data_IF_626212697514
#
_entry.id   IF_626212697514
#
_cell.length_a   1.000
_cell.length_b   1.000
_cell.length_c   1.000
_cell.angle_alpha   90.00
_cell.angle_beta   90.00
_cell.angle_gamma   90.00
#
_symmetry.space_group_name_H-M   'P 1'
#
loop_
_entity.id
_entity.type
_entity.pdbx_description
1 polymer ?
#
# COMPACT_ATOMS: atom_id res chain seq x y z
N UNK A 1 22.87 -13.54 -1.80
CA UNK A 1 21.36 -13.21 -2.34
C UNK A 1 21.10 -14.65 -2.92
N UNK A 2 20.45 -15.44 -2.59
CA UNK A 2 20.11 -16.88 -3.24
C UNK A 2 19.51 -16.61 -4.80
N UNK A 3 18.67 -15.16 -4.61
CA UNK A 3 17.57 -15.45 -6.34
C UNK A 3 18.73 -14.54 -7.31
N UNK A 4 19.60 -13.89 -7.08
CA UNK A 4 20.84 -13.21 -7.86
C UNK A 4 21.84 -14.44 -7.64
N UNK A 5 22.39 -15.19 -7.11
CA UNK A 5 23.14 -16.11 -6.96
C UNK A 5 24.68 -15.22 -6.84
N UNK A 6 24.39 -14.29 -6.18
CA UNK A 6 25.61 -12.96 -5.75
C UNK A 6 26.13 -12.82 -4.14
N UNK A 7 26.85 -12.52 -3.78
CA UNK A 7 27.15 -11.29 -2.95
C UNK A 7 27.31 -9.88 -3.18
N UNK A 8 26.98 -8.93 -2.16
CA UNK A 8 27.21 -7.62 -2.66
C UNK A 8 27.78 -7.23 -1.26
N UNK A 9 28.50 -6.09 -1.37
CA UNK A 9 28.66 -5.19 -0.59
C UNK A 9 27.87 -4.09 -0.23
N UNK A 10 27.52 -3.67 0.91
CA UNK A 10 26.22 -2.86 1.61
C UNK A 10 25.92 -1.87 0.13
N UNK A 11 27.01 -0.91 -0.54
CA UNK A 11 26.44 -0.07 -1.55
C UNK A 11 26.99 -0.52 -2.75
N UNK A 12 26.50 -1.80 -3.16
CA UNK A 12 26.67 -2.71 -4.21
C UNK A 12 25.14 -3.09 -4.21
N UNK A 13 24.86 -3.40 -3.08
CA UNK A 13 23.28 -4.15 -2.30
C UNK A 13 22.59 -2.81 -2.90
N UNK A 14 22.62 -1.25 -2.31
CA UNK A 14 21.91 -0.48 -2.34
C UNK A 14 21.70 -0.05 -3.69
N UNK A 15 23.07 0.97 -3.78
CA UNK A 15 22.88 1.59 -5.27
C UNK A 15 23.28 1.21 -6.44
N UNK A 16 23.26 -0.54 -6.08
CA UNK A 16 23.23 -1.00 -7.85
C UNK A 16 21.98 -2.01 -7.80
N UNK A 17 22.51 -2.86 -6.84
CA UNK A 17 20.96 -4.23 -7.18
C UNK A 17 19.70 -3.84 -6.99
N UNK A 18 18.96 -3.26 -5.85
CA UNK A 18 17.61 -2.96 -5.36
C UNK A 18 17.39 -1.75 -6.36
N UNK A 19 18.14 -0.65 -6.28
CA UNK A 19 17.59 0.42 -7.15
C UNK A 19 17.55 0.08 -8.65
N UNK A 20 18.31 -1.01 -9.45
CA UNK A 20 18.17 -1.15 -10.46
C UNK A 20 16.92 -2.40 -10.69
N UNK A 21 16.56 -2.55 -9.66
CA UNK A 21 15.09 -4.04 -9.39
C UNK A 21 13.81 -2.49 -9.67
N UNK A 22 14.34 -1.65 -8.90
CA UNK A 22 13.02 -0.15 -9.02
C UNK A 22 13.49 0.20 -10.26
N UNK A 23 14.19 0.68 -10.58
CA UNK A 23 14.33 1.31 -12.09
C UNK A 23 13.81 0.39 -13.46
N UNK A 24 14.33 -0.64 -12.89
CA UNK A 24 13.67 -2.09 -14.02
C UNK A 24 12.17 -1.94 -14.08
N UNK A 25 12.12 -2.16 -12.50
CA UNK A 25 10.24 -1.99 -12.59
C UNK A 25 9.65 -0.85 -13.10
N UNK A 26 9.86 0.45 -12.67
CA UNK A 26 9.36 2.11 -13.41
C UNK A 26 9.52 1.99 -15.26
N UNK A 27 10.73 1.37 -15.10
CA UNK A 27 10.86 1.40 -17.22
C UNK A 27 9.90 -0.10 -17.87
N UNK A 28 10.13 -0.78 -17.10
CA UNK A 28 8.81 -2.26 -18.00
C UNK A 28 7.59 -1.75 -18.22
N UNK A 29 7.28 -1.00 -17.00
CA UNK A 29 5.80 -1.00 -17.16
C UNK A 29 5.15 0.41 -16.65
N UNK A 30 6.42 1.60 -17.31
CA UNK A 30 5.92 2.34 -18.31
C UNK A 30 5.05 3.48 -16.98
N UNK A 31 5.82 3.24 -15.15
CA UNK A 31 4.94 3.80 -14.57
C UNK A 31 5.09 5.05 -13.83
N UNK A 32 6.09 5.90 -14.14
CA UNK A 32 6.27 7.42 -14.07
C UNK A 32 7.51 7.87 -15.03
N UNK A 33 7.07 9.34 -15.08
CA UNK A 33 8.46 9.81 -15.81
C UNK A 33 9.18 10.71 -14.74
N UNK A 34 10.48 11.38 -15.25
CA UNK A 34 10.62 12.64 -13.85
C UNK A 34 10.04 13.38 -13.66
N UNK A 35 9.49 13.97 -14.31
CA UNK A 35 8.50 15.06 -14.21
C UNK A 35 7.40 14.83 -13.61
N UNK A 36 7.08 13.51 -13.34
CA UNK A 36 5.70 13.33 -12.68
C UNK A 36 5.91 13.69 -11.04
N UNK A 37 4.79 14.21 -10.68
CA UNK A 37 4.94 14.46 -9.09
C UNK A 37 4.06 13.36 -8.79
N UNK A 38 5.08 12.47 -7.38
CA UNK A 38 4.78 11.19 -7.40
C UNK A 38 4.45 11.57 -5.62
N UNK A 39 3.14 10.75 -4.94
CA UNK A 39 2.67 10.87 -3.56
C UNK A 39 2.99 9.50 -3.57
N UNK A 40 3.97 9.35 -2.09
CA UNK A 40 3.81 7.94 -1.41
C UNK A 40 3.21 7.92 -0.43
N UNK A 41 2.30 6.93 -0.26
CA UNK A 41 1.96 6.13 0.84
C UNK A 41 2.88 5.86 1.76
N UNK A 42 3.16 6.72 3.11
CA UNK A 42 4.04 5.83 3.82
C UNK A 42 2.85 5.55 5.25
N UNK A 43 3.67 4.94 5.84
CA UNK A 43 2.98 4.49 7.05
C UNK A 43 4.25 4.43 8.19
N UNK A 44 5.37 4.75 8.11
CA UNK A 44 5.95 4.15 9.23
C UNK A 44 7.21 3.05 9.06
N UNK A 45 6.87 1.77 8.24
CA UNK A 45 7.22 0.93 8.32
C UNK A 45 8.32 0.66 6.95
N UNK A 46 8.81 -0.62 7.22
CA UNK A 46 10.37 -0.17 6.27
C UNK A 46 10.05 -0.34 4.54
N UNK A 47 9.00 -0.62 3.91
CA UNK A 47 8.47 -0.58 2.65
C UNK A 47 8.28 0.03 2.18
N UNK A 48 7.24 1.01 3.22
CA UNK A 48 6.99 2.64 2.83
C UNK A 48 8.22 3.50 2.45
N UNK A 49 9.22 3.61 3.60
CA UNK A 49 10.30 4.77 3.71
C UNK A 49 11.72 4.01 2.53
N UNK A 50 11.56 2.58 2.34
CA UNK A 50 12.67 1.91 1.43
C UNK A 50 11.88 2.72 -0.25
N UNK A 51 10.74 2.68 0.10
CA UNK A 51 9.88 3.02 -1.03
C UNK A 51 10.76 4.33 -1.62
N UNK A 52 9.87 5.35 -0.72
CA UNK A 52 10.36 6.75 -0.53
C UNK A 52 11.94 6.99 -0.46
N UNK A 53 12.62 6.31 -0.01
CA UNK A 53 14.15 6.89 -0.15
C UNK A 53 14.48 6.59 -1.63
N UNK A 54 14.40 5.52 -2.20
CA UNK A 54 14.71 4.85 -3.33
C UNK A 54 14.61 5.87 -4.65
N UNK A 55 13.03 5.93 -4.18
CA UNK A 55 12.39 7.10 -5.47
C UNK A 55 13.20 8.60 -5.25
N UNK A 56 13.47 9.10 -3.77
CA UNK A 56 14.39 10.31 -4.12
C UNK A 56 15.93 10.18 -4.77
N UNK A 57 16.23 9.15 -4.05
CA UNK A 57 17.90 8.77 -4.53
C UNK A 57 17.51 8.68 -6.14
N UNK A 58 16.66 8.00 -6.55
CA UNK A 58 17.02 7.65 -8.03
C UNK A 58 16.22 9.08 -9.18
N UNK A 59 16.35 10.21 -7.50
CA UNK A 59 15.93 11.58 -8.21
C UNK A 59 14.60 11.90 -8.99
N UNK A 60 13.41 11.29 -8.44
CA UNK A 60 12.12 11.49 -8.76
C UNK A 60 11.69 12.60 -7.85
N UNK A 61 10.68 13.16 -8.29
CA UNK A 61 9.92 14.16 -7.06
C UNK A 61 8.79 13.63 -6.57
N UNK A 62 9.37 12.91 -5.45
CA UNK A 62 8.14 11.89 -4.50
C UNK A 62 8.37 13.00 -3.02
N UNK A 63 6.79 13.27 -2.47
CA UNK A 63 6.37 13.28 -1.47
C UNK A 63 6.32 12.26 -1.26
N UNK A 64 5.74 12.47 0.35
CA UNK A 64 5.43 11.26 1.24
C UNK A 64 3.53 12.01 2.03
N UNK A 65 2.82 10.79 1.81
CA UNK A 65 1.76 10.69 2.41
C UNK A 65 1.41 10.09 4.02
N UNK A 66 1.08 10.37 4.84
CA UNK A 66 0.75 9.72 6.30
C UNK A 66 -0.53 10.17 6.46
N UNK A 67 -1.27 9.00 6.61
CA UNK A 67 -2.80 9.25 7.14
C UNK A 67 -2.38 8.55 8.50
N UNK A 68 -2.85 9.13 9.85
CA UNK A 68 -3.30 9.03 11.34
C UNK A 68 -4.84 8.27 11.52
N UNK A 69 -4.17 7.15 11.55
CA UNK A 69 -5.48 6.18 12.12
C UNK A 69 -5.94 6.06 13.55
N UNK A 70 -5.85 7.08 14.19
CA UNK A 70 -6.20 6.57 15.42
C UNK A 70 -5.71 5.48 16.93
N UNK A 71 -4.75 4.89 15.99
CA UNK A 71 -4.29 3.38 16.53
C UNK A 71 -3.60 3.81 18.24
N UNK A 72 -3.81 4.61 18.91
CA UNK A 72 -3.11 5.28 20.27
C UNK A 72 -1.52 5.50 19.76
N UNK A 73 -0.72 4.71 20.83
CA UNK A 73 0.59 5.19 20.72
C UNK A 73 1.41 4.31 19.28
N UNK A 74 0.72 3.36 18.75
CA UNK A 74 0.81 2.81 17.29
C UNK A 74 1.16 3.85 16.06
N UNK A 75 0.05 4.76 15.98
CA UNK A 75 -0.37 5.83 14.80
C UNK A 75 1.04 7.10 15.26
N UNK A 76 0.82 7.20 16.84
CA UNK A 76 2.22 7.92 17.16
C UNK A 76 3.17 8.36 16.61
N UNK A 77 3.56 6.96 17.19
CA UNK A 77 5.37 6.55 16.65
C UNK A 77 5.03 6.67 15.13
N UNK A 78 4.59 6.17 14.08
CA UNK A 78 4.30 6.01 13.08
C UNK A 78 4.57 7.27 12.24
N UNK A 79 3.48 7.98 12.34
CA UNK A 79 3.62 9.34 12.35
C UNK A 79 4.91 10.81 12.57
N UNK A 80 5.56 10.31 13.74
CA UNK A 80 7.07 10.73 14.42
C UNK A 80 8.18 10.34 12.98
N UNK A 81 7.96 8.87 13.28
CA UNK A 81 8.84 8.07 12.13
C UNK A 81 8.72 8.55 10.89
N UNK A 82 7.54 9.13 10.20
CA UNK A 82 7.64 9.32 9.20
C UNK A 82 8.02 11.13 8.44
N UNK A 83 7.20 11.73 10.30
CA UNK A 83 8.24 13.30 9.95
C UNK A 83 9.55 13.18 9.64
N UNK A 84 10.65 12.79 10.93
CA UNK A 84 11.56 12.64 10.96
C UNK A 84 12.29 11.93 9.59
N UNK A 85 11.56 11.14 9.05
CA UNK A 85 12.18 10.86 7.67
C UNK A 85 11.99 11.61 6.94
N UNK A 86 11.16 12.41 6.65
CA UNK A 86 10.67 13.45 5.52
C UNK A 86 11.57 14.50 6.01
N UNK A 87 12.01 15.12 6.84
CA UNK A 87 13.27 15.85 6.86
C UNK A 87 14.52 15.44 6.85
N UNK A 88 14.99 14.37 7.13
CA UNK A 88 16.32 14.09 6.52
C UNK A 88 16.27 13.94 4.95
N UNK A 89 14.91 13.38 4.42
CA UNK A 89 14.74 13.24 2.73
C UNK A 89 15.07 14.85 2.13
N UNK A 90 14.67 15.89 3.30
CA UNK A 90 13.96 17.26 2.31
C UNK A 90 12.92 16.83 1.60
N UNK A 91 12.01 16.23 1.61
CA UNK A 91 11.24 16.09 1.33
C UNK A 91 9.49 16.58 2.09
N UNK A 92 8.45 16.59 1.32
CA UNK A 92 7.61 17.62 2.06
C UNK A 92 6.42 15.96 2.58
N UNK A 93 6.09 16.20 3.97
CA UNK A 93 5.02 15.18 3.78
C UNK A 93 3.45 15.97 4.61
N UNK A 94 2.45 15.27 3.96
CA UNK A 94 1.45 15.21 3.71
C UNK A 94 0.84 14.98 4.82
N UNK A 95 0.44 15.07 5.84
CA UNK A 95 -0.52 14.60 6.97
C UNK A 95 -1.55 14.46 7.09
N UNK A 96 -2.65 13.52 7.14
CA UNK A 96 -4.44 13.21 7.43
C UNK A 96 -4.53 12.71 8.53
N UNK A 97 -5.01 13.66 9.14
CA UNK A 97 -5.51 12.63 10.57
C UNK A 97 -7.44 11.92 10.03
N UNK A 98 -7.31 11.25 10.44
CA UNK A 98 -8.53 9.89 9.56
C UNK A 98 -9.61 10.51 11.07
N UNK A 99 -9.77 10.59 12.11
CA UNK A 99 -10.81 11.03 12.83
C UNK A 99 -11.31 12.37 12.75
N UNK A 100 -10.20 13.69 12.02
CA UNK A 100 -11.15 14.90 11.60
C UNK A 100 -11.70 14.60 10.12
N UNK A 101 -10.71 14.06 9.37
CA UNK A 101 -10.85 13.69 7.90
C UNK A 101 -12.55 12.85 8.07
N UNK A 102 -12.90 11.83 8.61
CA UNK A 102 -14.04 11.44 8.47
C UNK A 102 -15.03 10.86 9.59
N UNK A 103 -14.56 11.29 10.60
CA UNK A 103 -15.00 11.29 12.05
C UNK A 103 -15.10 9.93 12.70
N UNK A 104 -14.46 9.71 12.71
CA UNK A 104 -13.97 8.14 13.42
C UNK A 104 -12.43 7.62 13.27
N UNK A 105 -12.44 7.05 14.04
CA UNK A 105 -10.84 6.59 14.33
C UNK A 105 -11.08 4.32 13.92
N UNK A 106 -9.95 4.17 13.40
CA UNK A 106 -10.03 2.35 13.27
C UNK A 106 -10.22 1.71 14.73
N UNK A 107 -9.68 1.90 15.74
CA UNK A 107 -10.07 1.55 16.45
C UNK A 107 -11.61 1.38 16.94
N UNK A 108 -12.44 2.73 16.38
CA UNK A 108 -13.87 2.64 16.52
C UNK A 108 -14.38 2.14 16.00
N UNK A 109 -13.96 2.14 14.05
CA UNK A 109 -14.77 1.01 13.50
C UNK A 109 -14.54 -0.08 14.03
N UNK A 110 -13.82 -0.86 14.46
CA UNK A 110 -12.99 -2.43 14.92
C UNK A 110 -14.22 -2.56 15.79
N UNK A 111 -14.63 -2.27 16.68
CA UNK A 111 -16.56 -2.27 17.57
C UNK A 111 -17.08 -2.52 16.70
N UNK A 112 -17.78 -2.11 15.29
CA UNK A 112 -18.49 -2.70 14.42
C UNK A 112 -18.12 -4.05 13.89
N UNK A 113 -18.69 -5.25 14.31
CA UNK A 113 -18.16 -6.74 14.17
C UNK A 113 -18.94 -6.55 12.51
N UNK A 114 -19.64 -6.34 12.38
CA UNK A 114 -20.17 -6.27 10.46
C UNK A 114 -18.67 -6.33 9.48
N UNK A 115 -17.62 -5.64 9.90
CA UNK A 115 -16.74 -5.34 8.73
C UNK A 115 -15.56 -5.71 9.59
N UNK A 116 -14.18 -6.40 9.00
CA UNK A 116 -12.99 -6.77 9.61
C UNK A 116 -12.46 -5.15 9.84
N UNK A 117 -11.57 -4.77 11.17
CA UNK A 117 -10.56 -3.29 11.34
C UNK A 117 -10.04 -3.23 9.68
N UNK A 118 -9.33 -4.14 9.53
CA UNK A 118 -8.09 -4.35 8.38
C UNK A 118 -9.03 -3.87 7.26
N UNK A 119 -10.69 -4.50 6.62
CA UNK A 119 -11.05 -4.16 5.92
C UNK A 119 -11.83 -2.78 5.48
N UNK A 120 -11.46 -2.43 7.10
CA UNK A 120 -12.04 -0.61 6.78
C UNK A 120 -10.89 0.07 6.72
N UNK A 121 -10.04 -0.28 7.63
CA UNK A 121 -8.62 0.41 7.51
C UNK A 121 -8.13 1.01 6.23
N UNK A 122 -8.16 -0.50 5.70
CA UNK A 122 -7.63 -0.49 3.71
C UNK A 122 -8.66 0.40 3.05
N UNK A 123 -10.22 0.55 2.93
CA UNK A 123 -11.16 1.29 2.48
C UNK A 123 -11.07 2.84 2.68
N UNK A 124 -10.30 2.73 3.93
CA UNK A 124 -10.28 4.26 4.29
C UNK A 124 -8.83 4.99 4.19
N UNK A 125 -8.05 4.12 3.98
CA UNK A 125 -6.61 4.86 3.29
C UNK A 125 -6.45 4.49 2.13
N UNK A 126 -7.65 3.72 1.00
CA UNK A 126 -7.25 3.81 -0.50
C UNK A 126 -8.71 5.37 -0.52
N UNK A 127 -9.50 5.61 0.15
CA UNK A 127 -10.29 6.88 -0.08
C UNK A 127 -9.52 8.30 -0.06
N UNK A 128 -8.43 8.37 1.03
CA UNK A 128 -7.32 9.53 1.41
C UNK A 128 -6.83 9.67 0.48
N UNK A 129 -5.80 8.59 0.58
CA UNK A 129 -4.70 8.82 -0.74
C UNK A 129 -5.23 9.01 -2.02
N UNK A 130 -6.03 8.64 -2.66
CA UNK A 130 -6.68 8.99 -3.51
C UNK A 130 -6.95 10.35 -3.54
N UNK A 131 -8.21 11.02 -2.97
CA UNK A 131 -8.28 12.17 -2.54
C UNK A 131 -7.40 12.99 -2.55
N UNK A 132 -5.94 12.86 -1.52
CA UNK A 132 -5.29 13.83 -1.18
C UNK A 132 -4.93 13.83 -2.67
N UNK A 133 -3.74 12.87 -3.67
CA UNK A 133 -3.65 12.96 -4.40
C UNK A 133 -4.02 13.31 -5.81
N UNK A 134 -5.39 13.38 -6.05
CA UNK A 134 -5.75 14.25 -6.76
C UNK A 134 -5.95 15.46 -6.31
N UNK A 135 -6.33 16.47 -5.83
CA UNK A 135 -6.59 17.48 -4.95
C UNK A 135 -5.44 18.30 -5.25
N UNK A 136 -4.33 17.98 -4.62
CA UNK A 136 -3.05 18.21 -4.76
C UNK A 136 -2.26 18.47 -5.89
N UNK A 137 -3.04 17.13 -6.96
CA UNK A 137 -2.36 17.38 -8.21
C UNK A 137 -0.95 16.67 -8.29
N UNK A 138 -1.27 15.59 -7.88
CA UNK A 138 -0.11 14.61 -8.15
C UNK A 138 -0.66 13.57 -9.11
N UNK A 139 0.76 13.31 -10.00
CA UNK A 139 0.35 12.29 -11.57
C UNK A 139 0.24 10.58 -10.70
N UNK A 140 0.97 10.43 -10.22
CA UNK A 140 1.16 8.92 -9.85
C UNK A 140 1.05 8.96 -7.95
N UNK A 141 0.11 8.11 -7.54
CA UNK A 141 -0.08 7.58 -6.12
C UNK A 141 0.78 6.12 -6.16
N UNK A 142 2.32 6.12 -5.27
CA UNK A 142 3.48 5.32 -5.05
C UNK A 142 3.09 4.46 -3.72
N UNK A 143 2.94 3.03 -3.79
CA UNK A 143 3.00 2.29 -2.69
C UNK A 143 4.20 1.28 -2.41
N UNK A 144 4.15 0.82 -1.25
CA UNK A 144 5.33 -0.04 -0.48
C UNK A 144 4.97 -1.68 -1.01
N UNK A 145 3.93 -1.80 -1.30
CA UNK A 145 3.78 -2.89 -1.71
C UNK A 145 5.00 -3.77 -2.55
N UNK A 146 5.60 -4.87 -1.87
CA UNK A 146 6.53 -5.50 -2.72
C UNK A 146 6.28 -7.20 -2.97
N UNK A 147 7.33 -7.40 -3.88
CA UNK A 147 7.24 -9.00 -4.41
C UNK A 147 6.21 -10.25 -3.46
N UNK A 148 6.63 -10.24 -2.27
CA UNK A 148 5.87 -10.83 -1.04
C UNK A 148 4.47 -10.73 -1.07
N UNK A 149 4.15 -9.28 -1.04
CA UNK A 149 2.91 -8.82 -0.62
C UNK A 149 2.01 -9.14 -2.40
N UNK A 150 2.69 -8.99 -3.51
CA UNK A 150 1.97 -8.91 -4.91
C UNK A 150 1.63 -10.39 -4.78
N UNK A 151 2.56 -11.39 -4.47
CA UNK A 151 2.68 -12.71 -4.43
C UNK A 151 1.55 -13.51 -3.68
N UNK A 152 1.75 -12.65 -2.49
CA UNK A 152 0.46 -13.56 -1.19
C UNK A 152 -0.76 -12.91 -2.04
N UNK A 153 -1.05 -11.64 -2.27
CA UNK A 153 -2.81 -11.33 -3.02
C UNK A 153 -2.82 -12.14 -3.93
N UNK A 154 -1.95 -12.61 -5.05
CA UNK A 154 -1.75 -13.47 -6.02
C UNK A 154 -2.36 -15.20 -5.65
N UNK A 155 -1.50 -15.08 -4.86
CA UNK A 155 -1.99 -16.97 -4.40
C UNK A 155 -3.35 -16.71 -3.38
N UNK A 156 -3.77 -15.91 -2.69
CA UNK A 156 -4.96 -15.83 -2.20
C UNK A 156 -6.32 -15.45 -3.23
N UNK A 157 -5.78 -14.92 -4.08
CA UNK A 157 -6.77 -14.76 -5.52
C UNK A 157 -7.06 -15.96 -6.17
N UNK A 158 -6.02 -17.10 -6.29
CA UNK A 158 -6.27 -17.91 -7.22
C UNK A 158 -6.35 -18.71 -6.16
N UNK A 159 -6.40 -19.47 -5.13
CA UNK A 159 -7.48 -19.98 -4.58
C UNK A 159 -8.56 -19.85 -3.97
N UNK A 160 -8.89 -18.91 -4.34
CA UNK A 160 -10.24 -18.89 -3.57
C UNK A 160 -11.26 -18.27 -5.30
N UNK A 161 -10.68 -18.04 -6.56
CA UNK A 161 -11.12 -17.97 -7.44
C UNK A 161 -11.53 -16.59 -7.76
N UNK A 162 -10.88 -15.91 -7.35
CA UNK A 162 -11.50 -14.35 -7.24
C UNK A 162 -11.01 -13.85 -8.33
N UNK A 163 -11.50 -14.01 -9.81
CA UNK A 163 -11.87 -13.21 -11.45
C UNK A 163 -11.66 -12.27 -11.11
N UNK A 164 -12.32 -11.31 -10.68
CA UNK A 164 -12.05 -10.09 -10.68
C UNK A 164 -11.14 -9.43 -10.17
N UNK A 165 -10.77 -10.01 -8.61
CA UNK A 165 -8.90 -9.27 -8.00
C UNK A 165 -8.39 -9.46 -9.35
N UNK A 166 -8.06 -11.08 -9.65
CA UNK A 166 -7.09 -11.73 -10.87
C UNK A 166 -6.90 -10.86 -11.68
N UNK A 167 -8.61 -10.19 -12.60
CA UNK A 167 -8.49 -9.19 -13.32
C UNK A 167 -7.02 -8.10 -13.28
N UNK A 168 -7.65 -7.34 -12.26
CA UNK A 168 -7.10 -6.15 -11.87
C UNK A 168 -5.51 -6.33 -10.96
N UNK A 169 -5.24 -7.58 -11.29
CA UNK A 169 -3.57 -7.87 -10.91
C UNK A 169 -1.90 -7.12 -11.39
N UNK A 170 -2.25 -6.00 -10.91
CA UNK A 170 -1.02 -5.02 -12.01
C UNK A 170 -0.43 -4.36 -11.12
N UNK A 171 1.17 -4.18 -11.19
CA UNK A 171 1.89 -3.48 -10.68
C UNK A 171 1.76 -1.72 -11.15
N UNK A 172 1.03 -1.38 -11.61
CA UNK A 172 0.31 -0.63 -12.77
C UNK A 172 -1.53 -0.48 -12.16
N UNK A 173 -1.91 0.79 -11.76
CA UNK A 173 -3.28 0.70 -11.87
C UNK A 173 -3.41 2.17 -12.80
N UNK A 174 -3.86 1.81 -13.75
CA UNK A 174 -4.40 2.81 -14.62
C UNK A 174 -5.38 3.94 -14.12
N UNK A 175 -5.48 5.32 -13.98
CA UNK A 175 -6.46 6.13 -14.01
C UNK A 175 -7.56 5.98 -14.83
N UNK A 176 -9.03 5.37 -14.76
CA UNK A 176 -9.87 4.75 -15.70
C UNK A 176 -10.85 5.94 -15.00
N UNK A 177 -11.01 7.11 -14.37
CA UNK A 177 -11.94 8.01 -13.75
C UNK A 177 -11.14 9.19 -13.69
N UNK A 178 -11.87 10.33 -13.93
CA UNK A 178 -11.15 11.70 -13.25
C UNK A 178 -11.02 11.78 -11.78
N UNK A 179 -11.51 10.89 -11.27
CA UNK A 179 -11.41 11.29 -9.68
C UNK A 179 -10.49 9.78 -8.87
N UNK A 180 -9.90 9.17 -10.48
CA UNK A 180 -8.97 8.25 -9.56
C UNK A 180 -7.63 9.08 -10.08
N UNK A 181 -6.20 9.02 -9.44
CA UNK A 181 -5.11 8.91 -9.82
C UNK A 181 -4.19 7.11 -9.90
N UNK A 182 -3.21 7.25 -11.12
CA UNK A 182 -3.05 6.10 -11.20
C UNK A 182 -1.68 5.82 -10.10
N UNK A 183 -1.85 4.62 -9.89
CA UNK A 183 -0.87 3.67 -8.59
C UNK A 183 0.07 3.10 -9.64
N UNK A 184 0.96 3.22 -8.66
CA UNK A 184 2.15 2.17 -8.96
C UNK A 184 2.64 1.72 -7.64
N UNK A 185 3.74 0.49 -8.13
CA UNK A 185 3.92 -0.19 -6.62
C UNK A 185 5.93 -1.06 -7.45
N UNK A 186 5.97 0.14 -7.25
CA UNK A 186 7.73 0.21 -7.92
C UNK A 186 8.58 -1.03 -7.22
N UNK A 187 8.15 -1.18 -5.81
CA UNK A 187 9.16 -2.54 -5.12
C UNK A 187 8.67 -4.15 -5.69
N UNK A 188 7.63 -4.18 -6.25
CA UNK A 188 7.07 -5.38 -7.21
C UNK A 188 7.81 -6.07 -7.42
N UNK A 189 9.14 -5.82 -7.35
CA UNK A 189 10.25 -6.69 -8.15
C UNK A 189 11.32 -7.27 -7.18
N UNK A 190 11.22 -6.19 -5.97
CA UNK A 190 11.99 -6.54 -4.60
C UNK A 190 11.48 -7.51 -3.62
N UNK A 191 12.17 -8.08 -2.88
CA UNK A 191 11.07 -9.08 -2.08
C UNK A 191 12.00 -8.30 -0.53
N UNK A 192 10.76 -8.70 0.54
CA UNK A 192 10.76 -7.88 1.64
C UNK A 192 12.07 -8.31 2.19
N UNK A 193 12.87 -9.27 2.03
CA UNK A 193 14.17 -9.34 3.00
C UNK A 193 15.24 -8.06 2.46
N UNK A 194 14.97 -7.96 0.91
CA UNK A 194 15.77 -7.05 0.94
C UNK A 194 15.22 -5.59 0.61
N UNK A 195 14.23 -5.59 1.02
CA UNK A 195 13.84 -4.06 1.52
C UNK A 195 14.27 -4.03 3.38
N UNK A 196 13.85 -4.74 3.88
CA UNK A 196 14.36 -5.24 4.90
C UNK A 196 16.13 -4.80 5.69
N UNK A 197 17.30 -5.46 4.05
CA UNK A 197 18.38 -4.99 4.42
C UNK A 197 18.71 -4.10 3.90
N UNK A 198 17.91 -3.35 2.84
CA UNK A 198 17.83 -1.83 2.39
C UNK A 198 17.88 -0.93 3.38
N UNK A 199 17.05 -1.23 4.58
CA UNK A 199 16.68 -0.49 5.05
C UNK A 199 18.38 -0.27 6.55
N UNK A 200 18.50 -1.31 6.51
CA UNK A 200 19.38 -1.81 7.83
C UNK A 200 20.42 -1.17 7.14
N UNK A 201 21.37 -0.96 5.97
CA UNK A 201 22.17 -0.91 5.32
C UNK A 201 22.31 0.56 5.09
N UNK A 202 21.05 1.31 4.53
CA UNK A 202 21.02 3.18 4.62
C UNK A 202 20.66 3.79 6.19
N UNK A 203 20.73 2.79 7.47
CA UNK A 203 20.33 3.36 8.91
C UNK A 203 19.17 4.17 8.73
N UNK A 204 17.68 3.06 7.86
CA UNK A 204 16.57 3.67 7.67
C UNK A 204 15.79 3.76 9.34
N UNK A 205 15.39 4.21 10.38
CA UNK A 205 14.76 4.02 11.49
C UNK A 205 13.19 3.56 11.16
N UNK A 206 12.92 2.43 11.34
CA UNK A 206 10.89 2.22 11.07
C UNK A 206 10.59 1.31 11.97
N UNK A 207 9.15 1.92 11.84
CA UNK A 207 8.08 1.39 13.01
C UNK A 207 8.12 -0.67 12.83
N UNK A 208 9.11 -1.16 13.76
CA UNK A 208 8.98 -2.57 14.13
C UNK A 208 7.77 -3.15 14.29
N UNK A 209 6.89 -2.69 14.84
CA UNK A 209 6.02 -3.34 16.15
C UNK A 209 4.60 -3.78 14.56
N UNK A 210 4.06 -4.77 14.49
CA UNK A 210 2.98 -5.22 14.02
C UNK A 210 1.78 -4.16 14.85
N UNK A 211 0.96 -3.72 13.70
CA UNK A 211 -0.37 -3.02 13.67
C UNK A 211 -1.28 -3.79 15.28
N UNK A 212 -1.61 -3.53 16.00
CA UNK A 212 -1.94 -4.24 17.51
C UNK A 212 -3.37 -4.76 16.73
N UNK A 213 -3.77 -4.27 15.36
CA UNK A 213 -5.47 -4.42 15.49
C UNK A 213 -5.00 -5.70 13.89
N UNK A 214 -4.09 -6.11 13.80
CA UNK A 214 -3.62 -6.80 12.44
C UNK A 214 -4.06 -8.29 12.91
N UNK A 215 -4.10 -8.91 13.78
CA UNK A 215 -4.87 -10.28 14.32
C UNK A 215 -5.47 -10.90 13.35
N UNK A 216 -5.20 -12.22 13.08
CA UNK A 216 -6.32 -13.14 12.09
C UNK A 216 -6.15 -12.50 10.66
N UNK A 217 -4.89 -11.95 10.17
CA UNK A 217 -4.74 -11.31 8.71
C UNK A 217 -4.31 -12.84 8.03
N UNK A 218 -5.17 -13.20 7.11
CA UNK A 218 -4.51 -14.59 6.35
C UNK A 218 -3.75 -14.35 5.50
N UNK A 219 -2.81 -13.05 4.83
CA UNK A 219 -1.62 -12.95 4.12
C UNK A 219 -0.83 -13.31 4.92
N UNK A 220 -0.78 -13.11 6.28
CA UNK A 220 0.54 -13.69 6.88
C UNK A 220 0.78 -15.48 6.65
N UNK A 221 -0.30 -16.19 6.53
CA UNK A 221 -0.35 -17.04 6.44
C UNK A 221 -0.14 -17.89 4.84
N UNK A 222 -0.08 -16.76 3.93
CA UNK A 222 -0.37 -17.00 2.30
C UNK A 222 1.45 -16.72 2.17
N UNK A 223 2.38 -15.63 3.21
CA UNK A 223 3.53 -15.82 3.10
C UNK A 223 4.43 -16.33 3.23
N UNK A 224 3.88 -17.11 5.01
CA UNK A 224 4.90 -18.14 5.62
C UNK A 224 5.06 -19.57 4.21
N UNK A 225 3.90 -19.86 3.93
CA UNK A 225 3.37 -20.80 2.94
C UNK A 225 4.09 -20.49 1.60
N UNK A 226 4.83 -18.95 0.82
CA UNK A 226 4.68 -18.91 -0.08
C UNK A 226 6.73 -19.00 0.32
N UNK A 227 7.06 -18.37 1.25
CA UNK A 227 8.69 -18.44 2.06
C UNK A 227 9.15 -20.03 1.91
N UNK A 228 8.56 -20.96 2.75
CA UNK A 228 8.59 -22.14 2.50
C UNK A 228 8.88 -22.49 1.26
N UNK A 229 8.10 -22.40 0.28
CA UNK A 229 8.11 -22.50 -1.20
C UNK A 229 9.64 -22.17 -1.59
N UNK A 230 9.60 -20.53 -1.90
CA UNK A 230 10.83 -20.71 -2.08
C UNK A 230 12.08 -20.39 -1.45
N UNK A 231 12.21 -20.72 -0.04
CA UNK A 231 12.96 -21.25 0.46
C UNK A 231 13.72 -23.09 -0.19
N UNK A 232 12.50 -24.08 -0.63
CA UNK A 232 12.78 -25.02 -1.17
C UNK A 232 13.45 -24.86 -2.54
N UNK A 233 12.63 -23.82 -3.31
CA UNK A 233 12.74 -24.18 -4.87
C UNK A 233 13.53 -21.98 -4.90
N UNK A 234 14.68 -21.41 -4.95
CA UNK A 234 15.11 -20.10 -4.89
C UNK A 234 14.04 -19.75 -6.38
N UNK A 235 13.44 -18.40 -6.23
CA UNK A 235 12.55 -17.98 -7.31
C UNK A 235 11.56 -18.11 -7.65
N UNK A 236 10.55 -19.34 -6.79
CA UNK A 236 9.61 -19.37 -6.96
C UNK A 236 8.26 -18.48 -6.91
N UNK A 237 8.89 -17.42 -5.80
CA UNK A 237 7.63 -16.36 -5.94
C UNK A 237 7.69 -15.33 -7.11
N UNK A 238 8.83 -15.03 -7.54
CA UNK A 238 9.30 -14.18 -9.03
C UNK A 238 8.60 -15.21 -10.06
N UNK A 239 8.35 -16.46 -10.51
CA UNK A 239 8.12 -17.18 -11.62
C UNK A 239 6.77 -17.45 -11.57
N UNK A 240 5.85 -17.30 -10.13
CA UNK A 240 4.67 -17.40 -10.01
C UNK A 240 3.99 -16.16 -10.22
N UNK A 241 4.64 -15.00 -9.83
CA UNK A 241 3.98 -13.36 -10.05
C UNK A 241 4.27 -13.42 -11.64
N UNK A 242 5.86 -13.87 -12.10
CA UNK A 242 5.81 -12.95 -13.33
C UNK A 242 4.83 -13.53 -14.34
N UNK A 243 5.05 -15.18 -14.13
CA UNK A 243 4.28 -15.76 -14.84
C UNK A 243 2.48 -15.57 -15.21
N UNK A 244 2.32 -15.02 -13.81
CA UNK A 244 0.83 -14.74 -13.68
C UNK A 244 0.67 -12.88 -14.83
N UNK A 245 1.29 -12.24 -14.48
CA UNK A 245 1.68 -11.16 -15.15
C UNK A 245 1.62 -10.79 -16.51
N UNK A 246 2.59 -12.31 -17.36
CA UNK A 246 2.94 -12.13 -18.65
C UNK A 246 1.82 -13.18 -19.44
N UNK A 247 1.69 -13.89 -18.55
CA UNK A 247 0.70 -15.40 -19.53
C UNK A 247 -0.83 -15.30 -18.48
N UNK A 248 -0.75 -15.67 -17.08
CA UNK A 248 -2.03 -15.97 -16.66
C UNK A 248 -3.19 -14.85 -16.94
N UNK A 249 -2.75 -13.35 -16.89
CA UNK A 249 -3.66 -12.31 -16.52
C UNK A 249 -4.49 -12.51 -17.83
N UNK A 250 -4.25 -12.74 -18.82
CA UNK A 250 -5.02 -12.63 -20.34
C UNK A 250 -5.88 -13.44 -19.78
N UNK A 251 -6.00 -14.56 -19.46
CA UNK A 251 -6.92 -15.44 -19.28
C UNK A 251 -8.67 -14.74 -18.06
N UNK A 252 -8.15 -13.87 -17.77
CA UNK A 252 -8.95 -13.03 -16.45
C UNK A 252 -9.15 -11.38 -17.21
N UNK A 253 -9.91 -11.16 -18.15
CA UNK A 253 -10.19 -10.17 -19.03
C UNK A 253 -11.03 -9.37 -17.98
N UNK A 254 -10.29 -7.65 -17.74
CA UNK A 254 -11.79 -6.64 -16.83
C UNK A 254 -13.13 -6.64 -17.28
N UNK A 255 -13.88 -6.77 -16.21
CA UNK A 255 -15.28 -6.61 -16.63
C UNK A 255 -15.42 -5.06 -16.33
N UNK A 256 -15.95 -4.96 -17.60
CA UNK A 256 -16.22 -3.21 -17.77
C UNK A 256 -16.82 -2.76 -17.18
N UNK A 257 -16.74 -2.45 -15.75
CA UNK A 257 -17.94 -1.89 -14.76
C UNK A 257 -17.77 -0.47 -14.95
N UNK A 258 -18.77 0.24 -15.30
CA UNK A 258 -18.96 1.52 -15.71
C UNK A 258 -18.78 2.51 -14.18
N UNK A 259 -17.83 3.43 -14.00
CA UNK A 259 -17.50 4.36 -13.25
C UNK A 259 -18.32 5.25 -13.08
N UNK A 260 -19.06 5.92 -12.06
CA UNK A 260 -19.87 7.10 -11.53
C UNK A 260 -19.10 8.26 -11.07
N UNK A 261 -19.37 9.57 -10.35
CA UNK A 261 -18.67 9.93 -9.56
C UNK A 261 -19.75 9.83 -8.33
N UNK A 262 -19.03 9.47 -7.21
CA UNK A 262 -20.13 8.85 -5.61
C UNK A 262 -20.64 10.44 -5.77
N UNK A 263 -21.84 10.76 -5.00
CA UNK A 263 -23.38 11.97 -4.91
C UNK A 263 -22.70 12.26 -3.75
N UNK A 264 -21.78 11.63 -2.68
CA UNK A 264 -21.58 12.70 -1.73
C UNK A 264 -20.13 13.09 -1.38
N UNK A 265 -19.01 12.38 -2.33
CA UNK A 265 -17.59 12.92 -2.17
C UNK A 265 -16.72 12.98 -3.70
N UNK A 266 -17.89 12.81 -4.53
CA UNK A 266 -17.25 12.65 -5.92
C UNK A 266 -16.17 11.75 -6.19
N UNK A 267 -15.78 10.44 -6.06
CA UNK A 267 -14.90 9.59 -5.78
C UNK A 267 -15.69 8.82 -6.63
N UNK A 268 -15.16 8.25 -7.68
CA UNK A 268 -15.46 6.90 -8.67
C UNK A 268 -15.71 6.07 -7.95
N UNK A 269 -17.13 4.79 -8.36
CA UNK A 269 -18.27 4.11 -8.20
C UNK A 269 -19.01 3.86 -8.73
N UNK A 270 -19.10 1.87 -8.77
CA UNK A 270 -20.37 1.51 -9.38
C UNK A 270 -21.45 1.44 -9.29
N UNK A 271 -21.46 2.15 -7.84
CA UNK A 271 -23.14 2.63 -7.74
C UNK A 271 -23.23 4.32 -7.32
N UNK A 272 -24.64 4.65 -7.05
CA UNK A 272 -24.35 6.23 -6.20
C UNK A 272 -24.01 6.62 -5.31
N UNK A 273 -23.70 5.79 -4.44
CA UNK A 273 -23.07 6.28 -3.17
C UNK A 273 -21.17 5.16 -2.95
N UNK A 274 -20.18 5.81 -2.85
CA UNK A 274 -18.91 4.93 -2.84
C UNK A 274 -18.92 3.57 -0.98
N UNK A 275 -18.56 2.75 -1.20
CA UNK A 275 -17.94 2.23 -0.04
C UNK A 275 -17.56 2.83 1.65
N UNK A 276 -16.63 4.14 0.82
CA UNK A 276 -16.52 4.83 1.84
C UNK A 276 -17.45 5.58 2.26
N UNK A 277 -18.06 6.27 1.78
CA UNK A 277 -19.26 7.35 1.98
C UNK A 277 -20.28 6.28 3.11
N UNK A 278 -20.45 5.13 2.71
CA UNK A 278 -21.65 4.08 3.08
C UNK A 278 -21.01 3.42 4.63
N UNK A 279 -19.89 3.52 4.31
CA UNK A 279 -19.02 2.95 6.00
C UNK A 279 -19.14 3.90 7.06
N UNK A 280 -18.51 5.18 6.46
CA UNK A 280 -18.38 6.53 7.34
C UNK A 280 -20.01 6.70 7.81
N UNK A 281 -21.18 6.59 6.94
CA UNK A 281 -22.22 6.84 7.69
C UNK A 281 -22.96 6.02 8.74
N UNK A 282 -22.38 5.07 8.67
CA UNK A 282 -22.78 3.76 9.74
C UNK A 282 -21.65 4.04 10.87
N UNK A 283 -21.10 4.52 10.54
CA UNK A 283 -19.64 4.82 11.76
C UNK A 283 -19.88 5.62 12.44
N UNK A 284 -19.96 7.01 11.88
CA UNK A 284 -20.25 8.10 12.59
C UNK A 284 -21.44 8.13 13.17
N UNK A 285 -22.57 7.45 12.67
CA UNK A 285 -23.58 7.37 13.70
C UNK A 285 -23.79 6.26 15.07
N UNK A 286 -22.42 5.32 15.06
CA UNK A 286 -22.21 4.36 16.03
C UNK A 286 -21.62 5.48 17.00
N UNK A 287 -20.50 6.43 17.06
CA UNK A 287 -19.82 6.91 17.86
C UNK A 287 -20.45 7.99 18.23
N UNK A 288 -21.33 8.79 17.86
CA UNK A 288 -22.25 9.97 18.11
C UNK A 288 -23.58 9.56 18.90
N UNK A 289 -23.86 8.23 19.19
CA UNK A 289 -24.76 7.39 20.40
C UNK A 289 -23.83 7.83 21.68
N UNK A 290 -24.63 8.17 22.57
CA UNK A 290 -23.85 8.13 23.72
C UNK A 290 -23.33 6.69 24.78
N UNK A 291 -22.70 6.48 25.05
CA UNK A 291 -22.49 6.14 26.04
C UNK A 291 -23.52 5.55 27.35
N UNK A 292 -24.05 4.45 27.47
CA UNK A 292 -25.34 4.53 28.33
C UNK A 292 -24.36 4.09 29.17
N UNK A 293 -24.28 4.47 30.23
CA UNK A 293 -23.54 4.37 31.66
C UNK A 293 -24.54 3.42 32.37
N UNK A 294 -24.61 2.06 32.05
CA UNK A 294 -25.27 1.45 32.98
C UNK A 294 -24.41 1.40 34.42
N UNK A 295 -25.32 1.93 35.28
CA UNK A 295 -24.76 2.54 36.86
C UNK A 295 -25.56 0.97 37.41
N UNK A 296 -24.34 0.75 38.16
CA UNK A 296 -24.93 -1.10 39.08
C UNK A 296 -24.52 -0.47 40.17
#
# INVERSE_FOLDING_TARGET
MPRANAHFCGGCFTDSYVSNLVLKAIKHDDMCSRSDRILVAVSGGKDSLALWQLLTDLGYQADGLYVGLGIGGYSDRSGVVCRDFAETLGRELITVDLEEYAGYTIPEAAKNKRRPACATCGLSKRHVFNAIARELGYDALATGHNLDDEVAVLFGNVLRWETDYLSRQSPVLESTHPSLVRKIKPLYRVAERETAAYCVIKGIDYVVEECPLVAGNTQMKFKSALDALEEASPGTKHSFLFGFLEKGKELFPPDGVELRACTRCGSATPGEVCAFCKAQAILVQITARPTVEVGL
#
